data_IF_635623583848
#
_entry.id   IF_635623583848
#
_cell.length_a   1.000
_cell.length_b   1.000
_cell.length_c   1.000
_cell.angle_alpha   90.00
_cell.angle_beta   90.00
_cell.angle_gamma   90.00
#
_symmetry.space_group_name_H-M   'P 1'
#
loop_
_entity.id
_entity.type
_entity.pdbx_description
1 polymer ?
#
# COMPACT_ATOMS: atom_id res chain seq x y z
N UNK A 1 -12.05 -4.27 -11.44
CA UNK A 1 -11.98 -3.15 -10.46
C UNK A 1 -13.15 -3.40 -9.89
N UNK A 2 -14.87 -2.97 -10.24
CA UNK A 2 -15.92 -2.62 -9.45
C UNK A 2 -15.72 -3.59 -8.26
N UNK A 3 -15.82 -4.66 -8.40
CA UNK A 3 -15.71 -6.43 -7.22
C UNK A 3 -14.88 -5.82 -6.32
N UNK A 4 -13.42 -5.04 -6.36
CA UNK A 4 -12.50 -5.05 -5.01
C UNK A 4 -12.96 -3.55 -4.88
N UNK A 5 -13.68 -2.55 -5.28
CA UNK A 5 -14.14 -1.47 -4.25
C UNK A 5 -15.55 -1.97 -3.55
N UNK A 6 -15.99 -2.51 -3.87
CA UNK A 6 -17.91 -3.52 -3.12
C UNK A 6 -16.63 -4.08 -1.82
N UNK A 7 -16.07 -5.13 -2.14
CA UNK A 7 -15.10 -5.99 -0.75
C UNK A 7 -14.45 -4.96 -0.16
N UNK A 8 -13.75 -3.57 -0.70
CA UNK A 8 -12.98 -2.98 0.16
C UNK A 8 -14.21 -1.94 1.06
N UNK A 9 -14.79 -1.71 0.20
CA UNK A 9 -16.28 -0.91 1.38
C UNK A 9 -16.73 -2.27 2.47
N UNK A 10 -16.86 -3.25 1.85
CA UNK A 10 -17.21 -4.13 2.80
C UNK A 10 -16.67 -4.30 4.00
N UNK A 11 -14.78 -4.99 3.85
CA UNK A 11 -13.81 -4.95 5.00
C UNK A 11 -13.75 -3.47 5.78
N UNK A 12 -13.99 -2.44 4.71
CA UNK A 12 -14.12 -1.14 6.14
C UNK A 12 -15.23 -1.05 6.94
N UNK A 13 -16.77 -1.48 6.42
CA UNK A 13 -17.93 -1.99 7.45
C UNK A 13 -17.69 -2.44 8.66
N UNK A 14 -17.02 -4.03 8.21
CA UNK A 14 -17.01 -4.80 9.12
C UNK A 14 -15.54 -4.68 10.21
N UNK A 15 -14.78 -3.49 10.09
CA UNK A 15 -13.66 -3.34 10.83
C UNK A 15 -13.63 -2.28 11.86
N UNK A 16 -13.31 -2.17 12.93
CA UNK A 16 -13.64 -0.99 13.82
C UNK A 16 -12.45 -0.66 14.71
N UNK A 17 -11.51 -0.98 14.34
CA UNK A 17 -9.70 -0.64 14.45
C UNK A 17 -9.35 0.42 13.47
N UNK A 18 -8.66 1.25 14.03
CA UNK A 18 -7.57 2.43 12.89
C UNK A 18 -7.40 0.89 11.35
N UNK A 19 -7.48 1.19 10.43
CA UNK A 19 -6.79 0.49 9.48
C UNK A 19 -6.33 1.44 8.23
N UNK A 20 -5.66 0.74 7.18
CA UNK A 20 -4.75 1.52 5.95
C UNK A 20 -4.67 -0.02 4.71
N UNK A 21 -5.04 0.94 3.98
CA UNK A 21 -4.71 0.28 2.25
C UNK A 21 -3.72 0.59 1.62
N UNK A 22 -2.84 0.03 1.05
CA UNK A 22 -1.51 0.35 0.63
C UNK A 22 -1.23 -0.20 -0.94
N UNK A 23 -1.30 0.18 -1.90
CA UNK A 23 -0.52 -0.67 -3.32
C UNK A 23 -0.25 0.34 -4.22
N UNK A 24 0.25 -0.60 -4.88
CA UNK A 24 -0.29 0.55 -6.25
C UNK A 24 -1.44 0.05 -7.04
N UNK A 25 -2.58 1.66 -6.99
CA UNK A 25 -3.57 1.72 -7.04
C UNK A 25 -3.47 2.00 -8.67
N UNK A 26 -2.65 2.12 -9.65
CA UNK A 26 -2.63 2.68 -10.67
C UNK A 26 -3.55 4.02 -10.97
N UNK A 27 -3.59 4.88 -10.23
CA UNK A 27 -4.91 5.74 -9.98
C UNK A 27 -4.10 7.10 -10.09
N UNK A 28 -4.20 7.91 -10.68
CA UNK A 28 -3.45 9.32 -11.08
C UNK A 28 -4.55 10.10 -10.60
N UNK A 29 -4.31 10.36 -9.02
CA UNK A 29 -5.62 11.51 -8.33
C UNK A 29 -5.88 12.64 -8.82
N UNK A 30 -4.66 13.16 -9.76
CA UNK A 30 -4.70 14.74 -10.53
C UNK A 30 -4.65 14.81 -11.70
N UNK A 31 -5.39 15.53 -12.67
CA UNK A 31 -5.29 15.59 -14.58
C UNK A 31 -4.34 16.11 -14.90
N UNK A 32 -3.29 16.85 -14.17
CA UNK A 32 -2.25 17.54 -14.79
C UNK A 32 -1.33 17.03 -15.19
N UNK A 33 -1.37 15.96 -14.97
CA UNK A 33 -0.39 14.96 -15.73
C UNK A 33 -0.10 14.27 -16.86
N UNK A 34 -1.04 14.96 -17.44
CA UNK A 34 -1.28 14.40 -19.11
C UNK A 34 -1.64 16.18 -19.81
N UNK A 35 -0.53 16.23 -20.68
CA UNK A 35 -0.05 17.18 -21.29
C UNK A 35 -1.70 17.98 -21.98
N UNK A 36 -2.59 17.66 -21.74
CA UNK A 36 -3.89 17.92 -22.00
C UNK A 36 -5.09 18.34 -21.49
N UNK A 37 -5.09 18.89 -19.78
CA UNK A 37 -6.30 18.56 -19.02
C UNK A 37 -7.37 18.06 -19.49
N UNK A 38 -7.15 16.12 -18.99
CA UNK A 38 -7.93 15.66 -19.64
C UNK A 38 -9.17 15.24 -18.12
N UNK A 39 -10.53 14.68 -18.95
CA UNK A 39 -11.74 14.54 -18.18
C UNK A 39 -11.12 13.71 -17.14
N UNK A 40 -11.64 13.80 -15.68
CA UNK A 40 -11.85 12.72 -14.82
C UNK A 40 -12.43 11.15 -15.69
N UNK A 41 -11.81 10.21 -15.64
CA UNK A 41 -12.10 8.52 -15.97
C UNK A 41 -13.05 8.70 -15.06
N UNK A 42 -14.37 7.81 -15.11
CA UNK A 42 -15.11 6.95 -14.42
C UNK A 42 -14.42 6.06 -13.31
N UNK A 43 -13.50 5.70 -13.89
CA UNK A 43 -12.43 4.77 -12.13
C UNK A 43 -12.09 5.67 -11.31
N UNK A 44 -11.77 7.26 -12.19
CA UNK A 44 -10.80 8.02 -11.31
C UNK A 44 -12.33 8.62 -10.12
N UNK A 45 -13.35 8.92 -10.89
CA UNK A 45 -14.63 9.14 -9.95
C UNK A 45 -14.84 8.58 -8.74
N UNK A 46 -15.11 6.68 -8.98
CA UNK A 46 -15.50 5.77 -8.30
C UNK A 46 -14.28 5.75 -7.38
N UNK A 47 -13.07 6.19 -7.75
CA UNK A 47 -11.63 5.74 -6.45
C UNK A 47 -12.14 6.92 -4.99
N UNK A 48 -12.31 8.11 -6.41
CA UNK A 48 -12.45 9.18 -5.11
C UNK A 48 -13.92 9.20 -3.93
N UNK A 49 -15.02 8.22 -4.75
CA UNK A 49 -16.24 8.52 -3.88
C UNK A 49 -15.46 7.02 -2.73
N UNK A 50 -14.93 5.92 -3.14
CA UNK A 50 -14.54 5.18 -2.28
C UNK A 50 -13.92 5.93 -0.80
N UNK A 51 -13.25 7.18 -1.65
CA UNK A 51 -12.20 7.85 -0.50
C UNK A 51 -13.21 8.27 0.56
N UNK A 52 -14.03 8.86 -0.05
CA UNK A 52 -14.60 9.33 0.28
C UNK A 52 -15.69 9.11 1.54
N UNK A 53 -16.16 7.80 1.18
CA UNK A 53 -17.39 6.86 1.74
C UNK A 53 -16.66 6.45 2.63
N UNK A 54 -15.52 6.32 2.38
CA UNK A 54 -14.74 5.13 4.19
C UNK A 54 -13.75 6.58 4.09
N UNK A 55 -13.82 7.37 4.26
CA UNK A 55 -13.39 8.36 5.09
C UNK A 55 -11.68 8.45 5.46
N UNK A 56 -11.00 7.63 4.23
CA UNK A 56 -9.63 7.75 4.02
C UNK A 56 -9.16 8.74 3.63
N UNK A 57 -7.96 9.26 4.37
CA UNK A 57 -7.09 10.26 4.18
C UNK A 57 -5.79 9.71 3.25
N UNK A 58 -5.44 10.47 2.05
CA UNK A 58 -4.24 10.00 1.17
C UNK A 58 -3.10 10.82 2.01
N UNK A 59 -2.34 9.77 2.65
CA UNK A 59 -1.08 10.35 3.23
C UNK A 59 -0.11 11.16 2.31
N UNK A 60 0.47 11.91 2.83
CA UNK A 60 1.90 12.48 1.86
C UNK A 60 3.02 11.60 2.25
N UNK A 61 3.58 11.58 0.45
CA UNK A 61 4.83 10.58 0.68
C UNK A 61 5.98 12.07 1.08
N UNK A 62 6.87 10.82 1.97
CA UNK A 62 8.14 12.20 2.52
C UNK A 62 8.82 11.51 1.59
N UNK A 63 10.10 12.09 1.46
CA UNK A 63 11.39 12.35 0.22
C UNK A 63 10.69 12.16 -0.88
N UNK A 64 9.78 12.72 -1.94
CA UNK A 64 9.82 12.37 -3.18
C UNK A 64 8.24 12.90 -3.53
N UNK A 65 7.60 13.81 -4.62
CA UNK A 65 6.43 13.34 -4.83
C UNK A 65 5.48 12.35 -5.77
N UNK A 66 6.75 11.37 -6.60
CA UNK A 66 6.36 10.54 -7.27
C UNK A 66 6.56 8.83 -7.03
N UNK A 67 5.90 8.11 -7.40
CA UNK A 67 6.56 6.43 -7.52
C UNK A 67 6.72 5.68 -8.16
N UNK A 68 6.29 6.77 -9.44
CA UNK A 68 6.67 6.09 -11.03
C UNK A 68 6.70 6.99 -11.91
N UNK A 69 7.72 6.09 -12.41
CA UNK A 69 8.63 7.58 -13.86
C UNK A 69 8.75 6.12 -14.84
N UNK A 70 8.07 6.71 -16.18
CA UNK A 70 7.90 6.25 -17.52
C UNK A 70 7.89 6.88 -18.72
N UNK A 71 7.24 6.27 -19.83
CA UNK A 71 7.01 7.48 -21.35
C UNK A 71 8.02 7.27 -21.95
N UNK A 72 7.63 7.80 -23.01
CA UNK A 72 9.03 8.22 -24.34
C UNK A 72 10.22 9.11 -23.44
N UNK A 73 11.73 8.83 -23.34
CA UNK A 73 12.27 9.55 -22.82
C UNK A 73 12.40 9.77 -21.23
N UNK A 74 11.52 9.08 -20.75
CA UNK A 74 11.48 9.04 -18.91
C UNK A 74 10.61 10.36 -18.50
N UNK A 75 9.81 11.15 -19.51
CA UNK A 75 9.19 12.07 -19.22
C UNK A 75 8.36 12.48 -18.58
N UNK A 76 6.90 11.37 -17.96
CA UNK A 76 5.91 11.19 -17.60
C UNK A 76 6.75 10.70 -15.99
N UNK A 77 6.03 11.00 -15.03
CA UNK A 77 6.19 10.70 -13.69
C UNK A 77 5.10 10.48 -13.10
N UNK A 78 4.40 9.80 -12.19
CA UNK A 78 3.19 9.92 -11.56
C UNK A 78 3.55 9.22 -9.96
N UNK A 79 2.16 9.28 -9.36
CA UNK A 79 1.88 8.85 -8.04
C UNK A 79 1.02 8.00 -7.78
N UNK A 80 1.30 6.12 -7.92
CA UNK A 80 0.59 5.67 -8.18
C UNK A 80 0.42 4.37 -7.20
N UNK A 81 1.21 4.64 -6.63
CA UNK A 81 1.43 4.33 -5.02
C UNK A 81 1.30 5.40 -3.93
N UNK A 82 -0.11 4.45 -2.98
CA UNK A 82 -0.62 5.36 -2.23
C UNK A 82 -0.67 4.94 -0.76
N UNK A 83 -1.00 5.53 0.69
CA UNK A 83 -1.15 4.88 1.46
C UNK A 83 -2.16 5.63 1.91
N UNK A 84 -3.31 5.02 2.05
CA UNK A 84 -5.00 5.15 2.22
C UNK A 84 -4.95 5.20 3.86
N UNK A 85 -5.45 5.81 4.45
CA UNK A 85 -5.46 5.44 6.16
C UNK A 85 -6.94 6.07 6.54
N UNK A 86 -7.65 5.07 7.59
CA UNK A 86 -8.61 5.65 8.59
C UNK A 86 -7.83 6.78 9.10
N UNK A 87 -9.58 7.77 8.95
CA UNK A 87 -9.41 9.04 10.45
C UNK A 87 -8.91 8.85 11.31
N UNK A 88 -9.36 7.61 12.20
CA UNK A 88 -8.91 7.36 13.38
C UNK A 88 -7.27 6.87 13.67
N UNK A 89 -7.07 6.65 12.62
CA UNK A 89 -5.29 6.40 12.58
C UNK A 89 -4.60 7.27 13.08
N UNK A 90 -4.61 8.30 13.25
CA UNK A 90 -3.80 9.37 14.24
C UNK A 90 -4.17 9.42 15.52
N UNK A 91 -5.38 8.93 16.10
CA UNK A 91 -5.55 8.71 17.32
C UNK A 91 -4.63 7.88 17.65
N UNK A 92 -3.87 6.99 17.81
CA UNK A 92 -3.06 5.51 18.26
C UNK A 92 -1.19 6.14 18.12
N UNK A 93 -0.89 7.72 17.92
CA UNK A 93 0.43 8.34 17.79
C UNK A 93 0.87 8.12 19.19
N UNK A 94 0.84 6.85 19.92
CA UNK A 94 2.07 6.77 21.07
C UNK A 94 2.94 5.85 21.08
N UNK A 95 3.08 5.65 19.43
CA UNK A 95 4.09 4.48 18.98
C UNK A 95 4.62 4.08 17.16
N UNK A 96 5.23 3.54 17.25
CA UNK A 96 5.56 3.04 15.42
C UNK A 96 4.56 2.73 15.13
N UNK A 97 3.88 2.88 13.60
CA UNK A 97 2.57 2.59 12.95
C UNK A 97 3.53 1.12 12.47
N UNK A 98 2.42 0.52 12.52
CA UNK A 98 2.29 -1.33 11.97
C UNK A 98 2.15 -0.89 10.65
N UNK A 99 2.76 -2.07 9.66
CA UNK A 99 2.85 -3.07 8.29
C UNK A 99 1.48 -3.57 8.70
N UNK A 100 0.49 -3.33 7.59
CA UNK A 100 -0.46 -4.77 7.46
C UNK A 100 -0.15 -5.81 6.42
N UNK A 101 0.09 -6.36 7.33
CA UNK A 101 -0.06 -8.00 6.45
C UNK A 101 -1.21 -9.06 6.90
N UNK A 102 -1.69 -9.90 6.30
CA UNK A 102 -3.32 -10.97 6.26
C UNK A 102 -3.61 -11.69 7.70
N UNK A 103 -3.81 -11.17 8.39
CA UNK A 103 -3.96 -11.04 10.03
C UNK A 103 -4.30 -12.65 10.09
N UNK A 104 -4.97 -13.48 9.40
CA UNK A 104 -5.41 -14.78 9.73
C UNK A 104 -4.54 -16.07 9.66
N UNK A 105 -2.78 -15.76 9.05
CA UNK A 105 -1.99 -16.51 9.67
C UNK A 105 -1.34 -16.19 11.27
N UNK A 106 -1.34 -15.30 11.25
CA UNK A 106 -1.10 -14.48 12.66
C UNK A 106 -1.91 -15.03 14.21
N UNK A 107 -3.14 -15.69 13.73
CA UNK A 107 -4.05 -16.38 14.56
C UNK A 107 -3.38 -17.97 15.24
N UNK A 108 -2.36 -18.20 13.77
CA UNK A 108 -1.62 -19.46 14.17
C UNK A 108 -0.43 -19.09 14.81
N UNK A 109 -0.50 -20.26 16.39
CA UNK A 109 0.50 -19.94 17.29
C UNK A 109 1.74 -19.58 17.09
N UNK A 110 2.12 -20.33 16.04
CA UNK A 110 3.91 -21.13 15.25
C UNK A 110 3.83 -20.32 14.33
N UNK A 111 2.65 -19.07 13.53
CA UNK A 111 3.28 -18.89 12.44
C UNK A 111 4.05 -17.36 13.07
N UNK A 112 3.80 -16.60 13.86
CA UNK A 112 4.70 -15.47 14.07
C UNK A 112 6.18 -16.20 14.31
N UNK A 113 6.16 -17.26 14.20
CA UNK A 113 7.87 -17.60 14.03
C UNK A 113 8.42 -18.11 13.29
N UNK A 114 7.37 -18.61 12.43
CA UNK A 114 8.21 -18.57 11.13
C UNK A 114 9.20 -17.46 10.29
N UNK A 115 8.11 -16.30 9.86
CA UNK A 115 8.65 -14.94 9.30
C UNK A 115 9.84 -14.67 10.39
N UNK A 116 9.66 -14.93 11.68
CA UNK A 116 11.11 -14.23 12.01
C UNK A 116 11.93 -14.95 12.04
N UNK A 117 12.13 -16.39 11.86
CA UNK A 117 13.40 -17.44 11.94
C UNK A 117 13.94 -16.79 10.21
N UNK A 118 12.99 -17.02 9.12
CA UNK A 118 13.46 -16.58 8.03
C UNK A 118 13.92 -15.54 7.74
N UNK A 119 13.63 -14.16 8.37
CA UNK A 119 13.98 -12.56 8.84
C UNK A 119 15.68 -12.33 9.35
N UNK A 120 15.47 -13.41 9.99
CA UNK A 120 17.07 -13.37 10.94
C UNK A 120 17.66 -14.25 10.14
N UNK A 121 17.15 -15.26 9.38
CA UNK A 121 18.15 -15.93 8.87
C UNK A 121 19.18 -15.50 7.25
N UNK A 122 18.46 -14.45 6.62
CA UNK A 122 18.50 -14.03 5.71
C UNK A 122 19.91 -12.85 6.17
N UNK A 123 20.95 -13.20 5.28
CA UNK A 123 22.16 -12.56 5.12
C UNK A 123 22.99 -11.66 3.67
N UNK A 124 22.30 -10.50 3.73
CA UNK A 124 22.93 -9.84 2.79
C UNK A 124 23.81 -8.93 3.16
N UNK A 125 25.08 -8.15 2.31
CA UNK A 125 25.42 -6.86 2.75
C UNK A 125 25.18 -5.69 1.92
N UNK A 126 25.47 -4.65 2.15
CA UNK A 126 25.37 -3.66 1.19
C UNK A 126 24.95 -2.06 2.12
N UNK A 127 23.92 -1.44 0.97
CA UNK A 127 23.27 -0.32 2.33
C UNK A 127 22.41 -0.88 2.54
N UNK A 128 21.93 -0.32 3.73
CA UNK A 128 20.70 -0.41 4.58
C UNK A 128 19.20 -0.62 3.81
N UNK A 129 18.82 -0.02 3.11
CA UNK A 129 17.83 0.36 1.67
C UNK A 129 18.06 -1.05 0.86
N UNK A 130 19.38 -1.46 0.44
CA UNK A 130 19.07 -2.66 -0.17
C UNK A 130 19.02 -4.00 0.35
N UNK A 131 19.90 -4.17 1.75
CA UNK A 131 19.32 -5.19 2.54
C UNK A 131 17.99 -4.61 2.89
N UNK A 132 17.19 -3.90 3.33
CA UNK A 132 16.00 -4.04 3.53
C UNK A 132 14.73 -5.15 2.30
N UNK A 133 15.32 -4.17 0.92
CA UNK A 133 14.78 -4.78 -0.12
C UNK A 133 14.75 -6.02 0.02
N UNK A 134 15.99 -6.73 -0.43
CA UNK A 134 16.36 -8.14 -0.85
C UNK A 134 15.81 -8.73 0.51
N UNK A 135 15.77 -8.89 1.79
CA UNK A 135 15.14 -9.45 2.66
C UNK A 135 13.73 -9.64 2.85
N UNK A 136 12.84 -8.64 2.01
CA UNK A 136 11.56 -8.44 1.54
C UNK A 136 11.40 -9.01 0.26
N UNK A 137 12.05 -9.03 -0.37
CA UNK A 137 12.29 -9.88 -1.51
C UNK A 137 12.29 -11.60 -1.33
N UNK A 138 13.17 -12.09 -0.80
CA UNK A 138 13.16 -13.71 -0.09
C UNK A 138 11.91 -13.67 0.93
N UNK A 139 11.57 -12.61 1.51
CA UNK A 139 10.36 -13.35 2.46
C UNK A 139 9.02 -13.43 1.38
N UNK A 140 8.78 -12.35 0.62
CA UNK A 140 7.60 -13.02 -0.73
C UNK A 140 8.21 -14.52 -1.48
N UNK A 141 9.52 -14.79 -1.53
CA UNK A 141 9.40 -16.25 -2.00
C UNK A 141 9.21 -17.18 -1.35
N UNK A 142 9.43 -17.28 -0.14
CA UNK A 142 8.68 -18.23 0.80
C UNK A 142 7.46 -18.28 1.42
N UNK A 143 6.58 -17.28 1.25
CA UNK A 143 5.29 -17.01 0.79
C UNK A 143 4.65 -17.56 -0.57
N UNK A 144 4.85 -17.77 -1.55
CA UNK A 144 4.75 -18.20 -2.49
C UNK A 144 5.10 -19.62 -2.57
N UNK A 145 5.75 -20.28 -1.98
CA UNK A 145 6.20 -21.28 -1.44
C UNK A 145 5.21 -22.54 -0.85
N UNK A 146 4.18 -21.49 0.37
CA UNK A 146 3.63 -22.07 0.87
C UNK A 146 1.87 -22.15 -0.04
N UNK A 147 2.05 -21.96 -1.22
CA UNK A 147 0.29 -22.28 -1.81
C UNK A 147 0.83 -23.26 -2.69
#
# INVERSE_FOLDING_TARGET
>A
MEGFWGELGAIGGMWSDPWCVVGDFNMIKFPFKRSRGGRLSSAMRRFLEVIEDLELRDLPLQGGHFTWSGGLNNQSKSRIDRFLVSEDWEGLRRGPTPFRFENMWLKEEDFKTVPKTWWEGFNFSGSASFILAEKLKALKTYYEKLE
#
